data_IF_285683367696
#
_entry.id   IF_285683367696
#
_cell.length_a   1.000
_cell.length_b   1.000
_cell.length_c   1.000
_cell.angle_alpha   90.00
_cell.angle_beta   90.00
_cell.angle_gamma   90.00
#
_symmetry.space_group_name_H-M   'P 1'
#
loop_
_entity.id
_entity.type
_entity.pdbx_description
1 polymer ?
#
# COMPACT_ATOMS: atom_id res chain seq x y z
N UNK A 1 -6.90 5.82 -31.53
CA UNK A 1 -7.69 5.35 -30.67
C UNK A 1 -7.24 4.34 -30.02
N UNK A 2 -6.35 4.86 -28.97
CA UNK A 2 -5.75 3.64 -28.02
C UNK A 2 -6.33 3.61 -26.76
N UNK A 3 -6.45 2.60 -26.34
CA UNK A 3 -6.65 2.20 -24.87
C UNK A 3 -5.43 2.60 -23.71
N UNK A 4 -5.20 2.99 -22.49
CA UNK A 4 -4.61 3.47 -21.80
C UNK A 4 -4.83 2.61 -20.38
N UNK A 5 -4.20 2.52 -19.67
CA UNK A 5 -4.21 1.97 -18.01
C UNK A 5 -3.65 2.45 -17.45
N UNK A 6 -3.33 3.61 -16.71
CA UNK A 6 -2.50 3.84 -15.49
C UNK A 6 -2.56 3.35 -14.45
N UNK A 7 -1.90 2.70 -13.79
CA UNK A 7 -2.01 1.71 -12.48
C UNK A 7 -1.08 2.18 -11.28
N UNK A 8 -1.22 1.98 -10.07
CA UNK A 8 -0.45 2.30 -8.83
C UNK A 8 0.95 0.93 -8.97
N UNK A 9 1.53 0.80 -8.43
CA UNK A 9 2.58 -0.14 -8.50
C UNK A 9 3.00 -0.74 -6.97
N UNK A 10 1.34 -1.11 -6.86
CA UNK A 10 1.17 -2.52 -5.83
C UNK A 10 0.31 -3.21 -5.99
N UNK A 11 0.13 -4.18 -5.14
CA UNK A 11 -0.64 -5.55 -5.56
C UNK A 11 -2.38 -5.06 -5.65
N UNK A 12 -2.83 -3.71 -5.20
CA UNK A 12 -4.23 -3.11 -5.69
C UNK A 12 -4.50 -2.55 -6.84
N UNK A 13 -2.86 -1.69 -7.26
CA UNK A 13 -3.04 -1.24 -8.53
C UNK A 13 -2.74 -2.26 -9.66
N UNK A 14 -2.05 -3.74 -9.31
CA UNK A 14 -1.59 -4.46 -10.34
C UNK A 14 -3.18 -5.30 -10.52
N UNK A 15 -3.78 -5.84 -9.39
CA UNK A 15 -5.17 -6.44 -9.35
C UNK A 15 -6.10 -5.51 -10.39
N UNK A 16 -6.10 -3.84 -9.97
CA UNK A 16 -6.86 -3.27 -10.97
C UNK A 16 -6.86 -3.44 -12.19
N UNK A 17 -5.45 -3.17 -12.48
CA UNK A 17 -4.72 -3.03 -14.08
C UNK A 17 -5.34 -4.89 -14.85
N UNK A 18 -5.29 -5.76 -13.65
CA UNK A 18 -5.36 -7.49 -14.45
C UNK A 18 -6.73 -7.58 -14.69
N UNK A 19 -7.89 -7.01 -13.66
CA UNK A 19 -9.13 -6.35 -13.57
C UNK A 19 -9.96 -6.14 -15.30
N UNK A 20 -9.37 -4.99 -15.08
CA UNK A 20 -9.66 -4.14 -16.46
C UNK A 20 -9.12 -4.70 -18.03
N UNK A 21 -8.09 -5.40 -17.88
CA UNK A 21 -7.49 -5.96 -19.25
C UNK A 21 -8.69 -7.06 -19.39
N UNK A 22 -9.24 -8.23 -18.62
CA UNK A 22 -10.04 -9.07 -18.77
C UNK A 22 -11.55 -8.21 -18.74
N UNK A 23 -11.67 -7.80 -18.52
CA UNK A 23 -12.75 -6.83 -19.42
C UNK A 23 -13.01 -5.97 -20.60
N UNK A 24 -11.48 -5.58 -20.85
CA UNK A 24 -11.47 -4.80 -21.86
C UNK A 24 -10.79 -5.87 -23.17
N UNK A 25 -10.48 -7.14 -22.66
CA UNK A 25 -10.43 -8.25 -24.00
C UNK A 25 -11.34 -9.08 -24.03
N UNK A 26 -12.61 -8.67 -23.62
CA UNK A 26 -13.94 -9.06 -24.15
C UNK A 26 -14.81 -8.49 -24.91
N UNK A 27 -13.99 -7.15 -25.34
CA UNK A 27 -14.30 -5.93 -25.97
C UNK A 27 -13.72 -6.43 -27.28
N UNK A 28 -12.39 -6.90 -27.85
CA UNK A 28 -11.69 -7.04 -28.51
C UNK A 28 -10.51 -5.95 -28.10
N UNK A 29 -10.67 -5.60 -27.09
CA UNK A 29 -9.38 -3.93 -26.87
C UNK A 29 -8.29 -4.62 -26.16
N UNK A 30 -7.21 -4.59 -26.53
CA UNK A 30 -5.65 -4.70 -25.54
C UNK A 30 -5.39 -3.41 -25.49
N UNK A 31 -4.94 -2.93 -24.10
CA UNK A 31 -4.99 -1.81 -23.80
C UNK A 31 -3.21 -1.82 -23.47
N UNK A 32 -2.37 -0.33 -23.62
CA UNK A 32 -1.08 0.01 -22.85
C UNK A 32 -1.11 0.09 -21.64
N UNK A 33 -0.29 -0.50 -20.85
CA UNK A 33 0.00 -0.65 -18.98
C UNK A 33 1.06 0.54 -18.85
N UNK A 34 0.66 1.64 -18.24
CA UNK A 34 1.41 2.26 -17.27
C UNK A 34 1.66 2.36 -16.18
N UNK A 35 2.52 1.81 -15.38
CA UNK A 35 2.80 1.61 -13.97
C UNK A 35 3.49 2.84 -13.04
N UNK A 36 2.88 3.96 -12.26
CA UNK A 36 2.86 4.44 -12.01
C UNK A 36 3.46 4.86 -10.44
N UNK A 37 3.93 5.30 -9.53
CA UNK A 37 3.96 5.70 -8.47
C UNK A 37 4.27 7.25 -8.04
N UNK A 38 3.82 7.73 -6.83
CA UNK A 38 3.90 9.07 -6.72
C UNK A 38 5.47 9.71 -6.83
N UNK A 39 6.33 8.76 -7.18
CA UNK A 39 7.88 10.02 -7.11
C UNK A 39 8.51 9.75 -8.48
N UNK A 40 7.30 9.25 -9.54
CA UNK A 40 7.71 9.23 -10.91
C UNK A 40 6.36 10.25 -11.71
N UNK A 41 7.27 10.84 -13.02
CA UNK A 41 6.36 11.91 -13.76
C UNK A 41 6.07 10.49 -15.18
N UNK A 42 4.95 11.16 -15.33
CA UNK A 42 3.99 10.24 -16.94
C UNK A 42 4.76 11.25 -17.71
N UNK A 43 6.06 10.71 -18.47
CA UNK A 43 6.28 11.03 -19.75
C UNK A 43 5.82 10.76 -21.48
N UNK A 44 4.56 9.56 -20.76
CA UNK A 44 3.85 9.72 -21.86
C UNK A 44 2.81 10.49 -22.73
N UNK A 45 2.59 10.71 -23.86
CA UNK A 45 1.62 11.00 -25.01
C UNK A 45 0.70 10.44 -25.22
N UNK A 46 -1.02 11.17 -25.05
CA UNK A 46 -1.82 10.67 -25.25
C UNK A 46 -2.34 11.66 -26.33
N UNK A 47 -3.07 10.67 -27.69
CA UNK A 47 -3.30 11.38 -28.29
C UNK A 47 -5.03 11.68 -28.05
N UNK A 48 -5.72 12.64 -28.48
CA UNK A 48 -7.23 13.28 -28.61
C UNK A 48 -7.94 12.23 -28.73
N UNK A 49 -8.05 11.03 -29.59
CA UNK A 49 -8.77 10.10 -29.78
C UNK A 49 -8.89 8.51 -28.59
N UNK A 50 -7.93 8.80 -27.79
CA UNK A 50 -7.29 8.05 -26.90
C UNK A 50 -8.57 7.90 -25.49
N UNK A 51 -8.35 6.65 -25.20
CA UNK A 51 -9.35 6.35 -23.52
C UNK A 51 -8.14 6.23 -22.72
N UNK A 52 -8.20 6.64 -21.78
CA UNK A 52 -7.58 6.36 -20.39
C UNK A 52 -7.89 6.20 -19.22
N UNK A 53 -8.25 4.75 -19.00
CA UNK A 53 -8.22 4.65 -17.45
C UNK A 53 -7.00 4.93 -16.25
N UNK A 54 -7.58 5.41 -14.96
CA UNK A 54 -6.51 5.78 -14.01
C UNK A 54 -7.31 5.11 -12.70
N UNK A 55 -6.18 3.82 -12.74
CA UNK A 55 -6.96 2.50 -11.82
C UNK A 55 -5.99 3.00 -10.58
N UNK A 56 -6.61 2.78 -9.27
CA UNK A 56 -5.96 2.93 -7.74
C UNK A 56 -4.66 4.17 -7.90
N UNK A 57 -5.01 5.08 -8.68
CA UNK A 57 -3.86 5.88 -8.64
C UNK A 57 -4.93 7.83 -8.81
N UNK A 58 -3.63 8.49 -8.72
CA UNK A 58 -3.68 10.15 -8.84
C UNK A 58 -2.93 10.78 -9.45
N UNK A 59 -2.66 11.14 -10.47
CA UNK A 59 -1.52 11.98 -10.60
C UNK A 59 -1.81 13.53 -9.84
N UNK A 60 -0.50 14.15 -9.62
CA UNK A 60 -0.03 14.78 -8.66
C UNK A 60 0.87 16.10 -9.75
N UNK A 61 0.67 17.34 -9.18
CA UNK A 61 -0.36 18.21 -8.42
C UNK A 61 -1.82 17.68 -9.21
N UNK A 62 -2.63 17.85 -8.67
CA UNK A 62 -3.85 17.44 -9.48
C UNK A 62 -4.61 17.98 -10.51
N UNK A 63 -3.77 18.87 -11.13
CA UNK A 63 -3.82 19.70 -12.35
C UNK A 63 -3.49 18.85 -13.19
N UNK A 64 -2.84 17.86 -12.99
CA UNK A 64 -2.59 16.92 -14.29
C UNK A 64 -3.27 16.10 -14.69
N UNK A 65 -4.68 15.40 -13.95
CA UNK A 65 -5.65 14.90 -13.83
C UNK A 65 -6.37 15.85 -14.97
N UNK A 66 -6.79 17.04 -14.61
CA UNK A 66 -7.53 17.87 -15.35
C UNK A 66 -6.75 18.25 -16.99
N UNK A 67 -5.64 18.30 -17.00
CA UNK A 67 -4.77 18.41 -18.08
C UNK A 67 -5.05 17.40 -19.13
N UNK A 68 -5.02 16.10 -18.55
CA UNK A 68 -5.43 14.52 -19.32
C UNK A 68 -6.45 14.47 -19.47
N UNK A 69 -7.75 15.08 -18.97
CA UNK A 69 -9.05 14.81 -18.76
C UNK A 69 -9.34 15.61 -20.18
N UNK A 70 -8.72 17.03 -20.41
CA UNK A 70 -8.70 17.88 -21.16
C UNK A 70 -8.29 17.79 -22.84
N UNK A 71 -7.11 16.12 -22.50
CA UNK A 71 -6.54 16.09 -24.00
C UNK A 71 -7.27 14.76 -24.33
N UNK A 72 -7.50 13.76 -23.59
CA UNK A 72 -8.40 12.24 -24.59
C UNK A 72 -9.56 12.50 -24.55
N UNK A 73 -9.91 11.67 -25.55
CA UNK A 73 -11.69 11.11 -25.38
C UNK A 73 -12.12 10.96 -24.50
N UNK A 74 -11.99 9.81 -24.20
CA UNK A 74 -12.14 9.48 -22.76
C UNK A 74 -11.64 9.47 -21.22
N UNK A 75 -12.45 9.56 -20.30
CA UNK A 75 -11.14 9.77 -19.35
C UNK A 75 -12.00 9.25 -18.04
N UNK A 76 -11.57 7.83 -17.93
CA UNK A 76 -12.10 7.03 -16.42
C UNK A 76 -11.15 7.33 -15.70
N UNK A 77 -11.45 7.43 -14.01
CA UNK A 77 -10.99 7.66 -12.72
C UNK A 77 -11.67 6.16 -12.17
N UNK A 78 -10.83 5.97 -11.18
CA UNK A 78 -11.17 4.85 -10.41
C UNK A 78 -10.21 4.89 -9.08
N UNK A 79 -10.47 5.57 -8.37
CA UNK A 79 -9.58 5.44 -6.77
C UNK A 79 -10.15 5.60 -5.23
N UNK A 80 -9.86 4.84 -4.38
CA UNK A 80 -10.16 4.83 -2.82
C UNK A 80 -9.31 5.71 -2.14
N UNK A 81 -8.28 6.52 -2.48
CA UNK A 81 -7.17 7.28 -1.54
C UNK A 81 -8.10 8.57 -1.07
N UNK A 82 -8.46 8.70 0.41
CA UNK A 82 -9.33 9.80 0.62
C UNK A 82 -8.76 11.15 0.53
N UNK A 83 -6.96 11.52 0.87
CA UNK A 83 -6.41 12.55 0.48
C UNK A 83 -6.84 13.34 -0.85
N UNK A 84 -7.17 12.65 -2.14
CA UNK A 84 -6.82 13.04 -3.39
C UNK A 84 -8.40 13.38 -3.67
N UNK A 85 -9.25 12.26 -3.28
CA UNK A 85 -10.76 12.32 -3.06
C UNK A 85 -11.58 13.81 -2.31
N UNK A 86 -10.72 13.84 -1.51
CA UNK A 86 -10.99 15.10 -0.92
C UNK A 86 -10.62 16.40 -1.60
N UNK A 87 -9.36 16.44 -1.99
CA UNK A 87 -8.69 17.64 -2.61
C UNK A 87 -9.96 17.91 -4.14
N UNK A 88 -10.22 16.95 -4.62
CA UNK A 88 -10.71 16.67 -6.10
C UNK A 88 -11.97 17.19 -5.24
N UNK A 89 -12.79 17.15 -4.18
CA UNK A 89 -14.00 17.58 -3.84
C UNK A 89 -14.01 19.26 -3.59
N UNK A 90 -12.82 19.49 -2.81
CA UNK A 90 -13.06 21.05 -2.45
C UNK A 90 -12.73 21.62 -3.46
N UNK A 91 -11.73 20.99 -4.41
CA UNK A 91 -11.68 22.16 -5.81
C UNK A 91 -13.26 21.94 -6.48
N UNK A 92 -13.94 21.44 -6.94
CA UNK A 92 -15.30 21.30 -6.89
C UNK A 92 -16.44 22.54 -6.58
N UNK A 93 -16.53 22.18 -4.93
CA UNK A 93 -17.28 23.36 -4.32
C UNK A 93 -16.20 24.59 -4.19
N UNK A 94 -14.62 25.09 -4.50
CA UNK A 94 -14.29 26.15 -4.65
C UNK A 94 -14.63 27.04 -6.24
N UNK A 95 -14.78 26.19 -7.26
CA UNK A 95 -14.53 26.52 -8.29
C UNK A 95 -16.29 26.38 -9.36
N UNK A 96 -17.14 25.48 -8.40
CA UNK A 96 -18.52 25.59 -8.93
C UNK A 96 -17.90 24.44 -10.33
N UNK A 97 -17.00 24.42 -10.59
CA UNK A 97 -16.81 23.06 -11.75
C UNK A 97 -17.31 21.67 -11.09
N UNK A 98 -18.26 21.10 -11.85
CA UNK A 98 -17.90 19.72 -12.03
C UNK A 98 -17.74 19.40 -13.42
N UNK A 99 -15.79 18.19 -12.88
CA UNK A 99 -15.56 17.89 -14.26
C UNK A 99 -15.95 16.14 -14.76
N UNK A 100 -17.22 16.01 -14.74
CA UNK A 100 -17.69 14.89 -14.65
C UNK A 100 -17.27 13.65 -14.75
N UNK A 101 -15.74 13.21 -14.54
CA UNK A 101 -14.83 12.28 -14.58
C UNK A 101 -15.41 11.45 -14.38
N UNK A 102 -15.58 10.40 -15.87
CA UNK A 102 -15.98 8.91 -15.20
C UNK A 102 -15.59 7.74 -14.36
N UNK A 103 -15.99 7.28 -13.14
CA UNK A 103 -15.27 6.08 -13.08
C UNK A 103 -16.32 6.13 -11.08
N UNK A 104 -15.43 5.45 -10.48
CA UNK A 104 -15.93 5.39 -9.14
C UNK A 104 -14.35 5.63 -7.77
N UNK A 105 -14.96 6.61 -7.19
CA UNK A 105 -14.51 7.12 -5.64
C UNK A 105 -14.87 7.27 -4.70
N UNK A 106 -14.38 6.14 -3.89
CA UNK A 106 -15.27 5.72 -2.76
C UNK A 106 -14.09 5.06 -1.70
N UNK A 107 -14.16 6.01 -0.41
CA UNK A 107 -13.14 5.45 0.30
C UNK A 107 -13.95 4.21 0.85
N UNK A 108 -13.30 2.95 1.82
CA UNK A 108 -13.26 2.04 2.35
C UNK A 108 -13.34 0.85 1.42
N UNK A 109 -13.63 0.77 -0.04
CA UNK A 109 -13.22 0.00 -0.76
C UNK A 109 -11.85 -0.21 -1.59
N UNK A 110 -10.51 -0.84 -1.57
CA UNK A 110 -9.83 -0.54 -2.54
C UNK A 110 -9.91 -1.01 -3.89
N UNK A 111 -8.87 0.10 -4.98
CA UNK A 111 -9.09 0.09 -6.51
C UNK A 111 -9.68 -1.04 -7.23
N UNK A 112 -9.21 -2.46 -6.52
CA UNK A 112 -9.59 -3.51 -7.64
C UNK A 112 -10.92 -3.69 -7.43
N UNK A 113 -11.40 -3.74 -5.96
CA UNK A 113 -13.31 -3.90 -5.67
C UNK A 113 -13.73 -2.85 -6.28
N UNK A 114 -13.37 -1.81 -6.55
CA UNK A 114 -13.91 -0.55 -7.27
C UNK A 114 -14.10 -0.67 -9.09
N UNK A 115 -12.71 -1.27 -9.50
CA UNK A 115 -12.56 -0.97 -10.66
C UNK A 115 -13.84 -2.26 -11.20
N UNK A 116 -13.40 -3.69 -10.58
CA UNK A 116 -14.55 -4.72 -10.45
C UNK A 116 -15.82 -3.76 -10.08
N UNK A 117 -16.39 -3.14 -9.39
CA UNK A 117 -17.83 -2.53 -9.43
C UNK A 117 -17.59 -2.00 -10.96
N UNK A 118 -16.83 -1.09 -11.34
CA UNK A 118 -17.13 -0.25 -12.50
C UNK A 118 -17.38 -0.91 -13.45
N UNK A 119 -16.44 -1.79 -13.81
CA UNK A 119 -17.03 -2.81 -14.88
C UNK A 119 -18.21 -3.63 -15.53
N UNK A 120 -18.62 -4.22 -14.06
CA UNK A 120 -19.72 -4.57 -14.02
C UNK A 120 -20.84 -4.32 -13.86
N UNK A 121 -21.34 -2.16 -13.54
CA UNK A 121 -22.09 -1.58 -13.47
C UNK A 121 -22.83 -1.22 -14.72
N UNK A 122 -24.18 -1.79 -14.78
CA UNK A 122 -25.43 -1.92 -15.77
C UNK A 122 -25.75 0.04 -16.19
N UNK A 123 -25.70 0.16 -16.88
CA UNK A 123 -25.74 1.62 -18.07
C UNK A 123 -25.15 2.79 -17.01
N UNK A 124 -23.86 2.74 -16.27
CA UNK A 124 -23.18 3.65 -15.50
C UNK A 124 -24.10 3.81 -13.96
N UNK A 125 -25.02 3.30 -13.45
CA UNK A 125 -25.94 3.48 -12.24
C UNK A 125 -25.15 3.63 -11.00
N UNK A 126 -25.29 3.68 -10.31
CA UNK A 126 -24.46 4.24 -9.15
C UNK A 126 -25.40 3.81 -7.83
N UNK A 127 -26.81 3.48 -8.42
CA UNK A 127 -27.91 2.67 -7.46
C UNK A 127 -27.18 1.54 -6.96
N UNK A 128 -26.47 0.88 -8.25
CA UNK A 128 -26.19 -0.86 -7.88
C UNK A 128 -24.46 -0.48 -7.28
N UNK A 129 -24.06 0.41 -7.51
CA UNK A 129 -22.32 0.25 -7.23
C UNK A 129 -22.27 -0.56 -5.20
N UNK A 130 -22.93 -0.37 -4.54
CA UNK A 130 -23.39 -1.12 -3.32
C UNK A 130 -23.51 -3.03 -3.57
N UNK A 131 -24.20 -3.47 -4.25
CA UNK A 131 -24.77 -4.48 -4.21
C UNK A 131 -23.23 -5.23 -5.24
N UNK A 132 -22.82 -4.55 -6.17
CA UNK A 132 -22.05 -5.22 -6.78
C UNK A 132 -20.50 -5.32 -5.89
N UNK A 133 -19.85 -4.60 -5.00
CA UNK A 133 -18.98 -4.41 -3.98
C UNK A 133 -19.53 -5.48 -3.07
N UNK A 134 -20.90 -5.91 -2.37
CA UNK A 134 -21.01 -7.10 -1.97
C UNK A 134 -21.24 -8.67 -2.42
N UNK A 135 -20.40 -8.10 -3.85
CA UNK A 135 -20.51 -9.53 -4.63
C UNK A 135 -19.32 -9.89 -5.73
N UNK A 136 -18.19 -8.84 -4.69
CA UNK A 136 -17.29 -9.09 -5.93
C UNK A 136 -16.58 -10.97 -5.09
N UNK A 137 -15.09 -10.92 -6.65
CA UNK A 137 -14.62 -12.29 -6.62
C UNK A 137 -13.69 -12.62 -5.39
N UNK A 138 -13.71 -13.21 -4.38
CA UNK A 138 -13.04 -13.43 -3.36
C UNK A 138 -11.65 -13.33 -3.43
N UNK A 139 -10.81 -13.50 -4.37
CA UNK A 139 -9.45 -13.00 -4.84
C UNK A 139 -9.36 -11.78 -4.24
N UNK A 140 -10.08 -10.69 -5.37
CA UNK A 140 -10.39 -9.11 -5.04
C UNK A 140 -10.48 -8.57 -3.82
N UNK A 141 -11.33 -9.77 -2.88
CA UNK A 141 -11.76 -8.88 -1.54
C UNK A 141 -10.68 -9.55 -0.35
N UNK A 142 -10.24 -10.28 -1.22
CA UNK A 142 -8.76 -10.55 -0.36
C UNK A 142 -7.04 -9.32 -0.69
N UNK A 143 -7.33 -8.93 -1.89
CA UNK A 143 -7.01 -7.42 -2.08
C UNK A 143 -7.22 -6.22 -1.51
N UNK A 144 -8.90 -6.02 -1.11
CA UNK A 144 -9.20 -5.21 -0.57
C UNK A 144 -9.03 -5.21 1.30
N UNK A 145 -9.24 -6.69 1.67
CA UNK A 145 -8.86 -6.61 2.90
C UNK A 145 -7.81 -6.78 3.08
N UNK A 146 -6.80 -6.55 2.67
CA UNK A 146 -5.19 -6.25 2.87
C UNK A 146 -5.11 -4.75 3.12
N UNK A 147 -5.35 -4.14 1.54
CA UNK A 147 -5.12 -3.15 1.48
C UNK A 147 -5.72 -1.74 2.01
N UNK A 148 -6.86 -2.18 2.53
CA UNK A 148 -8.33 -1.29 3.79
C UNK A 148 -7.74 -1.95 5.11
N UNK A 149 -6.74 -2.77 4.96
CA UNK A 149 -6.58 -2.95 6.55
C UNK A 149 -7.59 -3.85 7.47
N UNK A 150 -8.65 -4.14 6.71
CA UNK A 150 -9.54 -5.16 7.15
C UNK A 150 -9.36 -6.52 7.68
N UNK A 151 -8.37 -6.64 6.98
CA UNK A 151 -7.77 -8.27 7.38
C UNK A 151 -7.31 -8.05 9.16
N UNK A 152 -7.10 -7.14 9.78
CA UNK A 152 -7.30 -7.10 11.16
C UNK A 152 -7.73 -7.05 11.86
N UNK A 153 -9.22 -7.02 11.16
CA UNK A 153 -10.24 -7.30 12.27
C UNK A 153 -11.53 -8.65 12.14
N UNK A 154 -10.23 -9.43 11.09
CA UNK A 154 -10.99 -10.61 10.46
C UNK A 154 -10.26 -11.77 11.13
N UNK A 155 -11.04 -12.46 12.30
CA UNK A 155 -10.06 -14.06 12.81
C UNK A 155 -9.56 -14.58 11.68
N UNK A 156 -8.17 -15.13 11.61
CA UNK A 156 -7.48 -15.91 11.02
C UNK A 156 -7.48 -16.11 9.31
N UNK A 157 -8.06 -14.15 8.97
CA UNK A 157 -8.01 -13.96 7.50
C UNK A 157 -6.64 -13.92 6.42
N UNK A 158 -7.23 -14.96 5.42
CA UNK A 158 -6.39 -15.39 4.08
C UNK A 158 -5.56 -14.00 3.92
N UNK A 159 -5.94 -12.58 3.51
CA UNK A 159 -5.42 -11.96 2.83
C UNK A 159 -3.92 -11.35 3.52
N UNK A 160 -3.49 -11.57 4.27
CA UNK A 160 -1.49 -11.55 4.19
C UNK A 160 -1.18 -12.76 4.02
N UNK A 161 -1.34 -13.62 3.83
CA UNK A 161 -1.33 -15.05 3.26
C UNK A 161 -1.05 -14.81 1.60
N UNK A 162 -2.30 -14.01 1.31
CA UNK A 162 -3.05 -14.16 -0.08
C UNK A 162 -2.19 -12.97 -0.86
N UNK A 163 -1.74 -11.98 -0.35
CA UNK A 163 -1.04 -10.52 -0.69
C UNK A 163 0.85 -11.50 -0.87
N UNK A 164 1.18 -11.90 0.45
CA UNK A 164 2.90 -12.36 0.24
C UNK A 164 2.66 -13.31 -0.61
N UNK A 165 2.00 -14.43 -1.03
CA UNK A 165 1.97 -15.44 -2.19
C UNK A 165 2.71 -14.25 -3.68
N UNK A 166 2.04 -13.07 -3.83
CA UNK A 166 2.82 -12.50 -5.16
C UNK A 166 4.15 -11.26 -4.40
N UNK A 167 4.36 -11.60 -3.60
CA UNK A 167 6.29 -11.09 -3.20
C UNK A 167 7.39 -11.65 -3.72
N UNK A 168 7.19 -13.05 -4.81
CA UNK A 168 8.03 -13.46 -5.50
C UNK A 168 7.48 -13.49 -7.07
N UNK A 169 6.72 -12.10 -7.39
CA UNK A 169 6.29 -12.47 -8.56
C UNK A 169 6.59 -10.71 -9.40
N UNK A 170 6.67 -10.86 -10.41
CA UNK A 170 6.61 -9.83 -11.18
C UNK A 170 5.75 -8.90 -11.57
N UNK A 171 5.78 -7.07 -11.51
CA UNK A 171 4.05 -6.98 -11.84
C UNK A 171 3.14 -7.47 -13.01
N UNK A 172 3.91 -7.59 -14.27
CA UNK A 172 3.37 -8.36 -15.13
C UNK A 172 2.66 -9.76 -14.79
N UNK A 173 3.26 -10.54 -13.97
CA UNK A 173 2.69 -11.81 -13.71
C UNK A 173 1.70 -11.79 -12.67
N UNK A 174 1.71 -10.62 -11.60
CA UNK A 174 0.54 -10.65 -10.82
C UNK A 174 -0.61 -9.95 -11.60
N UNK A 175 -0.34 -9.19 -12.83
CA UNK A 175 -1.46 -8.08 -13.95
C UNK A 175 -2.20 -9.63 -14.16
N UNK A 176 -1.10 -10.33 -15.03
CA UNK A 176 -1.66 -11.51 -15.76
C UNK A 176 -2.52 -12.75 -14.96
N UNK A 177 -1.95 -12.94 -13.68
CA UNK A 177 -2.77 -13.71 -12.47
C UNK A 177 -4.10 -13.64 -12.44
N UNK A 178 -4.57 -11.87 -12.35
CA UNK A 178 -5.68 -11.34 -11.85
C UNK A 178 -6.19 -11.07 -12.99
N UNK A 179 -5.80 -10.88 -14.69
CA UNK A 179 -6.57 -11.16 -15.94
C UNK A 179 -7.26 -12.75 -15.85
N UNK A 180 -6.27 -13.76 -16.18
CA UNK A 180 -6.73 -15.00 -15.68
C UNK A 180 -7.60 -15.42 -15.09
N UNK A 181 -7.29 -15.24 -13.95
CA UNK A 181 -8.55 -15.20 -12.74
C UNK A 181 -9.83 -14.95 -13.23
N UNK A 182 -9.71 -13.44 -13.70
CA UNK A 182 -11.18 -12.50 -13.75
C UNK A 182 -11.85 -13.11 -14.47
N UNK A 183 -11.25 -13.38 -15.98
CA UNK A 183 -11.80 -14.25 -17.29
C UNK A 183 -12.18 -15.15 -17.53
N UNK A 184 -11.72 -15.79 -16.41
CA UNK A 184 -12.51 -17.83 -15.98
C UNK A 184 -13.62 -17.26 -14.94
N UNK A 185 -13.58 -16.15 -14.13
CA UNK A 185 -14.66 -15.87 -13.40
C UNK A 185 -16.01 -15.13 -14.29
N UNK A 186 -15.79 -14.55 -15.47
CA UNK A 186 -16.82 -14.26 -15.77
C UNK A 186 -17.04 -14.98 -17.02
N UNK A 187 -15.94 -16.40 -17.25
CA UNK A 187 -16.58 -17.40 -17.86
C UNK A 187 -17.34 -18.80 -17.04
N UNK A 188 -18.29 -18.18 -16.22
CA UNK A 188 -18.70 -19.10 -14.81
C UNK A 188 -17.53 -20.23 -14.31
N UNK A 189 -16.23 -19.94 -14.43
CA UNK A 189 -15.47 -21.52 -13.75
C UNK A 189 -15.32 -21.07 -12.53
N UNK A 190 -15.37 -22.70 -11.80
CA UNK A 190 -15.10 -22.35 -10.17
C UNK A 190 -14.02 -21.96 -9.75
N UNK A 191 -13.34 -21.00 -9.20
CA UNK A 191 -11.99 -20.59 -9.16
C UNK A 191 -11.38 -20.96 -7.70
N UNK A 192 -12.22 -21.54 -6.93
CA UNK A 192 -11.67 -21.57 -5.73
C UNK A 192 -10.00 -22.56 -5.33
N UNK A 193 -9.82 -23.91 -6.19
CA UNK A 193 -9.07 -24.14 -6.43
C UNK A 193 -7.89 -23.31 -6.70
N UNK A 194 -8.01 -22.80 -7.49
CA UNK A 194 -6.67 -21.38 -7.72
C UNK A 194 -6.58 -20.83 -7.11
N UNK A 195 -7.32 -20.22 -6.33
CA UNK A 195 -7.48 -19.24 -4.95
C UNK A 195 -6.90 -19.81 -4.18
N UNK A 196 -7.01 -21.09 -3.42
CA UNK A 196 -6.20 -21.98 -2.35
C UNK A 196 -5.24 -22.48 -2.76
N UNK A 197 -5.19 -22.70 -3.81
CA UNK A 197 -3.31 -23.14 -3.99
C UNK A 197 -2.78 -21.78 -3.68
N UNK A 198 -2.80 -20.38 -4.54
CA UNK A 198 -2.28 -19.12 -4.27
C UNK A 198 -2.23 -18.78 -2.83
N UNK A 199 -3.11 -18.74 -1.90
CA UNK A 199 -3.08 -18.89 -0.52
C UNK A 199 -2.33 -19.63 0.01
N UNK A 200 -2.10 -21.11 -0.26
CA UNK A 200 -1.14 -22.22 0.25
C UNK A 200 0.26 -21.31 -0.11
N UNK A 201 0.51 -20.91 -1.15
CA UNK A 201 1.78 -20.49 -1.74
C UNK A 201 2.33 -19.33 -0.81
N UNK A 202 1.47 -18.87 -0.21
CA UNK A 202 1.13 -17.15 0.57
C UNK A 202 1.65 -17.65 1.83
N UNK A 203 1.28 -18.74 2.78
CA UNK A 203 1.03 -19.67 3.63
C UNK A 203 2.79 -20.15 4.12
N UNK A 204 2.68 -21.07 2.72
CA UNK A 204 4.37 -21.47 2.51
C UNK A 204 5.89 -20.55 2.64
N UNK A 205 5.41 -19.45 2.31
CA UNK A 205 6.42 -18.50 2.37
C UNK A 205 6.61 -17.98 3.68
N UNK A 206 5.18 -17.51 4.22
CA UNK A 206 5.20 -17.06 5.67
C UNK A 206 5.65 -17.23 6.63
N UNK A 207 4.99 -19.00 6.58
CA UNK A 207 6.33 -19.83 7.19
C UNK A 207 8.14 -20.05 7.30
N UNK A 208 8.34 -19.79 6.09
CA UNK A 208 9.78 -19.58 5.55
C UNK A 208 10.27 -18.07 6.47
N UNK A 209 9.74 -17.48 5.88
CA UNK A 209 9.89 -15.84 6.51
C UNK A 209 10.38 -16.20 7.75
N UNK A 210 9.22 -16.45 8.23
CA UNK A 210 9.22 -16.51 10.34
C UNK A 210 10.30 -17.53 10.43
N UNK A 211 10.62 -18.64 10.32
CA UNK A 211 11.51 -19.37 10.92
C UNK A 211 13.13 -18.64 10.10
N UNK A 212 13.04 -18.02 9.06
CA UNK A 212 13.93 -17.38 9.01
C UNK A 212 14.84 -16.37 10.07
N UNK A 213 13.55 -15.12 10.35
CA UNK A 213 13.19 -14.09 10.98
C UNK A 213 13.85 -14.65 12.43
N UNK A 214 13.11 -16.07 13.02
CA UNK A 214 13.23 -16.10 14.33
C UNK A 214 14.47 -16.91 14.72
N UNK A 215 15.32 -17.15 13.48
CA UNK A 215 16.70 -17.34 13.35
C UNK A 215 17.62 -16.23 13.51
N UNK A 216 17.23 -15.03 12.91
CA UNK A 216 18.29 -14.07 12.86
C UNK A 216 18.17 -13.42 14.17
N UNK A 217 16.56 -13.41 14.53
CA UNK A 217 16.43 -12.26 15.75
C UNK A 217 17.57 -13.24 17.26
N UNK A 218 17.56 -14.93 17.38
CA UNK A 218 18.58 -14.83 18.28
C UNK A 218 19.59 -14.36 18.51
N UNK A 219 20.45 -14.36 17.33
CA UNK A 219 21.54 -13.00 17.33
C UNK A 219 21.37 -11.86 17.11
N UNK A 220 20.47 -11.20 16.60
CA UNK A 220 20.18 -9.73 16.31
C UNK A 220 19.59 -9.02 17.07
N UNK A 221 18.97 -9.26 17.60
CA UNK A 221 18.18 -8.55 18.97
C UNK A 221 18.28 -8.30 19.86
N UNK A 222 17.96 -7.18 20.56
CA UNK A 222 18.51 -6.56 21.45
C UNK A 222 17.36 -5.66 22.14
N UNK A 223 17.49 -5.78 23.63
CA UNK A 223 16.67 -4.57 24.29
C UNK A 223 17.11 -3.14 24.70
N UNK A 224 16.45 -2.56 24.39
CA UNK A 224 17.14 -0.82 24.45
C UNK A 224 16.01 0.09 24.52
N UNK A 225 16.16 1.10 24.91
CA UNK A 225 15.88 2.44 25.29
C UNK A 225 16.27 3.41 23.95
N UNK A 226 14.76 3.51 23.49
CA UNK A 226 14.84 4.94 22.46
C UNK A 226 14.38 6.17 23.10
N UNK A 227 14.92 6.95 22.39
CA UNK A 227 15.31 8.63 23.45
C UNK A 227 14.39 9.65 22.16
N UNK A 228 13.39 10.02 22.37
CA UNK A 228 12.83 10.84 21.94
C UNK A 228 13.12 12.48 22.03
N UNK A 229 13.89 13.01 21.63
CA UNK A 229 13.99 14.81 22.38
C UNK A 229 12.54 15.15 21.25
N UNK A 230 11.96 15.86 22.23
CA UNK A 230 10.86 17.02 21.62
C UNK A 230 11.29 18.31 21.07
N UNK A 231 10.90 18.94 19.95
CA UNK A 231 11.25 20.19 19.51
C UNK A 231 11.50 21.10 20.76
N UNK A 232 12.42 22.13 20.56
CA UNK A 232 12.97 23.19 21.55
C UNK A 232 12.44 23.07 23.25
N UNK A 233 10.88 23.15 23.45
CA UNK A 233 9.88 23.83 24.42
C UNK A 233 9.50 23.15 25.06
N UNK A 234 9.39 21.73 25.22
CA UNK A 234 9.33 20.41 25.81
C UNK A 234 10.07 20.48 26.74
N UNK A 235 9.16 19.86 28.11
CA UNK A 235 9.98 19.68 29.51
C UNK A 235 10.79 18.59 29.74
N UNK A 236 10.52 17.51 29.14
CA UNK A 236 11.04 15.93 29.05
C UNK A 236 11.62 15.11 27.37
N UNK A 237 12.26 14.68 27.59
CA UNK A 237 12.39 13.71 26.99
C UNK A 237 12.01 12.61 26.55
N UNK A 238 10.88 11.78 25.41
CA UNK A 238 9.91 10.90 26.10
C UNK A 238 11.01 9.72 25.85
N UNK A 239 10.59 8.41 26.40
CA UNK A 239 11.17 7.42 26.52
C UNK A 239 10.76 6.14 26.15
N UNK A 240 10.94 5.48 25.22
CA UNK A 240 10.03 4.06 24.76
C UNK A 240 10.98 3.10 25.08
N UNK A 241 10.69 1.76 25.67
CA UNK A 241 11.17 0.36 25.64
C UNK A 241 11.02 -0.38 24.29
N UNK A 242 12.09 -0.54 23.85
CA UNK A 242 12.37 -1.13 22.27
C UNK A 242 12.91 -2.76 22.51
N UNK A 243 12.65 -3.30 21.45
CA UNK A 243 13.19 -4.29 20.95
C UNK A 243 13.94 -4.18 19.49
N UNK A 244 14.84 -3.94 19.52
CA UNK A 244 15.68 -3.66 18.47
C UNK A 244 16.40 -4.70 17.72
N UNK A 245 16.76 -4.49 16.40
CA UNK A 245 17.40 -5.20 15.45
C UNK A 245 18.06 -4.84 14.47
N UNK A 246 19.13 -5.36 14.21
CA UNK A 246 19.81 -5.34 12.60
C UNK A 246 19.39 -6.56 11.64
N UNK A 247 18.21 -5.36 10.68
CA UNK A 247 17.34 -6.55 10.09
C UNK A 247 17.16 -5.67 8.31
N UNK A 248 16.96 -4.73 8.67
CA UNK A 248 16.22 -3.47 6.94
C UNK A 248 14.78 -3.55 7.75
N UNK A 249 14.16 -2.76 6.75
CA UNK A 249 12.31 -2.64 6.66
C UNK A 249 12.04 -3.80 6.32
N UNK A 250 11.83 -4.82 7.11
CA UNK A 250 10.76 -5.66 6.49
C UNK A 250 9.69 -6.44 7.34
N UNK A 251 8.53 -5.14 7.59
CA UNK A 251 7.76 -5.43 8.39
C UNK A 251 7.73 -6.43 10.07
N UNK A 252 6.67 -5.86 10.62
CA UNK A 252 6.37 -5.99 11.80
C UNK A 252 6.36 -7.50 12.14
N UNK A 253 6.29 -8.45 11.26
CA UNK A 253 6.13 -9.92 11.50
C UNK A 253 6.83 -10.76 11.77
N UNK A 254 8.26 -9.57 11.53
CA UNK A 254 10.07 -10.28 11.28
C UNK A 254 10.01 -10.15 13.18
N UNK A 255 9.30 -9.47 13.75
CA UNK A 255 9.70 -9.34 15.28
C UNK A 255 8.74 -10.51 16.32
N UNK A 256 7.96 -11.24 15.56
CA UNK A 256 6.95 -11.99 16.31
C UNK A 256 7.79 -12.83 17.28
N UNK A 257 8.24 -13.27 17.12
CA UNK A 257 9.59 -14.24 18.23
C UNK A 257 10.36 -13.96 19.46
N UNK A 258 10.15 -12.41 19.10
CA UNK A 258 10.97 -11.64 20.08
C UNK A 258 10.51 -10.48 21.10
N UNK A 259 9.33 -9.88 19.88
CA UNK A 259 8.31 -8.37 20.37
C UNK A 259 7.79 -9.43 21.85
N UNK A 260 7.22 -8.37 22.78
CA UNK A 260 6.32 -9.08 24.23
C UNK A 260 5.96 -7.37 24.08
N UNK A 261 4.68 -6.98 24.04
CA UNK A 261 3.46 -5.72 24.53
C UNK A 261 3.89 -5.58 25.55
N UNK A 262 4.04 -6.52 26.42
CA UNK A 262 4.51 -6.50 27.96
C UNK A 262 5.32 -5.43 28.58
N UNK A 263 6.49 -5.62 27.85
CA UNK A 263 7.74 -5.48 27.85
C UNK A 263 8.39 -4.38 26.56
N UNK A 264 7.95 -4.03 25.65
CA UNK A 264 8.47 -3.49 24.45
C UNK A 264 6.95 -2.92 23.92
N UNK A 265 7.19 -1.23 24.05
CA UNK A 265 6.53 0.02 23.40
C UNK A 265 6.78 -0.30 21.89
N UNK A 266 7.81 -0.73 21.12
CA UNK A 266 8.17 -0.62 20.04
C UNK A 266 9.19 -1.57 19.42
N UNK A 267 8.60 -2.50 18.35
CA UNK A 267 9.53 -2.91 17.48
C UNK A 267 10.56 -1.64 16.47
N UNK A 268 12.02 -1.59 16.66
CA UNK A 268 12.64 -1.09 15.96
C UNK A 268 13.72 -1.67 15.10
N UNK A 269 13.73 -1.79 13.85
CA UNK A 269 13.97 -2.42 12.52
C UNK A 269 15.48 -1.21 12.04
N UNK A 270 16.62 -1.73 11.83
CA UNK A 270 17.32 -0.94 11.24
C UNK A 270 18.72 -1.74 10.22
N UNK A 271 19.03 -0.86 9.23
CA UNK A 271 19.90 -1.21 8.55
C UNK A 271 20.81 -0.28 8.04
N UNK A 272 22.17 -0.51 7.78
CA UNK A 272 23.03 0.57 7.11
C UNK A 272 22.57 0.14 5.61
N UNK A 273 23.09 1.23 4.81
CA UNK A 273 22.56 1.62 3.22
C UNK A 273 24.18 1.55 2.93
N UNK A 274 23.93 1.39 1.33
CA UNK A 274 25.09 1.82 0.38
C UNK A 274 25.22 3.29 0.09
N UNK A 275 24.19 4.27 0.41
CA UNK A 275 24.33 5.47 0.51
C UNK A 275 24.92 5.57 1.79
N UNK A 276 25.76 5.03 2.98
CA UNK A 276 25.82 5.85 3.83
C UNK A 276 25.16 6.11 4.94
N UNK A 277 23.85 6.16 5.15
CA UNK A 277 23.01 6.30 5.67
C UNK A 277 22.41 5.15 6.49
N UNK A 278 21.52 5.28 7.77
CA UNK A 278 20.79 3.91 7.97
C UNK A 278 19.28 3.95 8.54
N UNK A 279 18.58 3.40 7.98
CA UNK A 279 17.41 3.61 7.68
C UNK A 279 16.77 2.74 9.02
N UNK A 280 16.09 3.51 9.12
CA UNK A 280 14.91 2.70 10.84
C UNK A 280 13.69 2.77 10.36
N UNK A 281 13.31 1.60 10.47
CA UNK A 281 11.57 1.31 10.52
C UNK A 281 11.18 1.18 12.28
N UNK A 282 10.17 1.94 12.64
CA UNK A 282 9.44 1.58 13.50
C UNK A 282 8.35 0.90 13.33
N UNK A 283 7.67 0.10 14.18
CA UNK A 283 6.00 -0.48 14.77
C UNK A 283 5.60 -1.06 15.81
N UNK A 284 4.76 -0.34 16.00
CA UNK A 284 3.86 -0.54 17.46
C UNK A 284 2.52 -1.15 17.44
N UNK A 285 1.98 -1.99 18.43
CA UNK A 285 0.97 -2.66 18.48
C UNK A 285 0.11 -1.90 19.57
N UNK A 286 0.90 -1.37 20.11
CA UNK A 286 -0.12 -0.27 21.13
C UNK A 286 -0.85 0.83 20.42
N UNK A 287 -2.46 1.13 21.10
CA UNK A 287 -2.85 2.29 20.79
C UNK A 287 -2.74 3.44 20.72
N UNK A 288 -1.67 3.48 22.19
CA UNK A 288 -1.36 5.00 22.42
C UNK A 288 -0.30 5.73 21.82
N UNK A 289 0.89 4.58 20.78
CA UNK A 289 2.21 5.12 20.22
C UNK A 289 1.82 5.36 18.64
N UNK A 290 2.42 6.35 18.44
CA UNK A 290 1.97 6.99 17.52
C UNK A 290 3.85 6.98 16.72
N UNK A 291 3.51 5.79 15.71
CA UNK A 291 5.08 5.80 15.53
C UNK A 291 5.65 6.31 14.75
N UNK A 292 4.31 7.34 13.43
CA UNK A 292 4.60 8.23 12.61
C UNK A 292 5.38 9.43 13.17
N UNK A 293 4.45 10.06 14.14
CA UNK A 293 5.07 11.14 15.16
C UNK A 293 6.72 10.88 15.65
N UNK A 294 6.47 9.84 16.45
CA UNK A 294 8.16 9.32 16.53
C UNK A 294 9.24 9.58 15.68
N UNK A 295 9.14 8.83 14.18
CA UNK A 295 9.22 8.73 13.58
C UNK A 295 10.20 10.45 12.66
N UNK A 296 9.30 11.07 13.11
CA UNK A 296 9.39 12.65 12.46
C UNK A 296 10.05 12.98 13.43
N UNK A 297 10.00 13.20 14.25
CA UNK A 297 11.21 13.54 15.72
C UNK A 297 12.10 12.94 15.55
N UNK A 298 12.10 11.80 15.58
CA UNK A 298 13.46 11.27 15.08
C UNK A 298 14.36 11.71 13.85
N UNK A 299 14.15 12.26 12.91
CA UNK A 299 14.31 12.17 11.91
C UNK A 299 14.77 13.54 11.47
N UNK A 300 13.95 14.86 12.33
CA UNK A 300 14.16 16.20 12.25
C UNK A 300 15.44 16.29 13.23
N UNK A 301 15.28 15.42 14.41
CA UNK A 301 16.49 15.62 15.20
C UNK A 301 17.92 15.09 14.64
N UNK A 302 17.69 14.35 13.58
CA UNK A 302 18.73 13.99 13.34
C UNK A 302 19.52 14.74 11.99
N UNK A 303 20.63 13.95 11.35
CA UNK A 303 21.57 14.48 10.26
C UNK A 303 21.12 14.93 9.14
N UNK A 304 19.73 13.23 8.72
CA UNK A 304 19.04 14.06 7.56
C UNK A 304 17.80 14.10 7.72
N UNK A 305 16.82 15.41 7.68
CA UNK A 305 15.87 15.66 7.98
C UNK A 305 14.57 15.04 7.17
N UNK A 306 13.94 14.57 8.10
CA UNK A 306 12.43 13.76 7.65
C UNK A 306 12.38 12.69 8.30
N UNK A 307 11.03 11.84 8.64
CA UNK A 307 10.72 10.83 8.78
C UNK A 307 8.92 10.63 9.34
N UNK A 308 8.67 9.65 8.96
CA UNK A 308 6.84 9.78 9.02
C UNK A 308 6.46 7.98 8.60
N UNK A 309 4.85 8.62 8.72
CA UNK A 309 4.32 7.39 8.53
C UNK A 309 3.24 7.27 9.23
N UNK A 310 2.48 5.98 9.23
CA UNK A 310 0.77 5.74 9.90
C UNK A 310 1.60 5.54 11.38
N UNK A 311 0.23 5.41 12.11
CA UNK A 311 0.37 5.04 13.01
C UNK A 311 0.77 4.10 14.12
N UNK A 312 0.63 2.91 13.86
CA UNK A 312 1.36 1.74 13.92
C UNK A 312 2.69 0.80 13.21
N UNK A 313 3.21 2.60 11.99
CA UNK A 313 4.34 1.76 11.05
C UNK A 313 4.72 3.18 10.46
N UNK A 314 6.15 3.40 10.78
CA UNK A 314 7.06 4.38 10.18
C UNK A 314 8.42 4.46 10.23
N UNK A 315 9.01 5.35 9.37
CA UNK A 315 10.34 4.88 9.42
C UNK A 315 11.19 6.47 9.01
N UNK A 316 12.34 6.23 9.57
CA UNK A 316 13.39 7.54 9.00
C UNK A 316 14.77 7.15 9.08
N UNK A 317 15.09 8.13 8.10
CA UNK A 317 17.13 8.03 7.91
C UNK A 317 17.97 8.36 8.87
N UNK A 318 18.91 8.09 9.04
CA UNK A 318 19.81 8.73 10.02
C UNK A 318 21.61 8.25 9.98
N UNK A 319 21.78 8.65 10.79
CA UNK A 319 23.80 8.28 10.72
C UNK A 319 23.52 6.98 11.88
N UNK A 320 24.58 6.50 11.80
CA UNK A 320 24.99 5.36 12.66
C UNK A 320 25.49 5.92 14.36
N UNK A 321 26.23 6.89 13.81
CA UNK A 321 26.60 7.32 15.40
C UNK A 321 25.49 8.09 16.34
N UNK A 322 24.36 8.74 15.72
CA UNK A 322 23.17 9.65 15.72
C UNK A 322 22.72 8.34 16.18
N UNK A 323 22.26 7.31 15.63
CA UNK A 323 21.60 6.39 16.30
C UNK A 323 21.86 5.39 17.48
N UNK A 324 23.13 5.05 17.41
CA UNK A 324 23.51 4.23 18.50
C UNK A 324 24.35 4.93 19.55
N UNK A 325 24.97 6.32 19.20
CA UNK A 325 25.14 7.36 20.30
C UNK A 325 24.27 8.52 20.40
N UNK A 326 22.83 8.69 20.30
CA UNK A 326 22.04 9.55 20.42
C UNK A 326 20.59 9.39 21.00
N UNK A 327 19.59 8.42 19.84
CA UNK A 327 18.56 7.65 20.05
C UNK A 327 18.28 6.40 20.78
N UNK A 328 19.20 5.20 20.36
CA UNK A 328 19.34 4.38 21.09
C UNK A 328 20.21 3.78 22.14
N UNK A 329 19.96 3.32 23.72
CA UNK A 329 20.69 3.09 24.24
C UNK A 329 20.65 1.47 24.29
N UNK A 330 21.29 0.58 24.25
CA UNK A 330 20.79 -0.83 24.62
C UNK A 330 21.27 -0.87 26.50
N UNK A 331 19.93 -1.70 26.68
CA UNK A 331 19.72 -2.37 28.41
C UNK A 331 21.16 -2.95 28.80
N UNK A 332 21.94 -2.57 29.84
CA UNK A 332 22.49 -3.22 30.38
C UNK A 332 24.38 -2.29 30.09
N UNK A 333 24.12 -1.40 29.29
CA UNK A 333 25.21 -0.12 28.83
C UNK A 333 25.57 0.85 29.97
#
# INVERSE_FOLDING_TARGET
MTTHIIHHNDLDGYASAGIAKAFLAHKGITPVLHEMNYDRELTDVFGKDDTVYILDFSLQPFQKMEDLFNTVQDFIWIDHHASVINEYKAIQEKTGLSWGYDGLRLDGYCGAELTWAWFNLPDKSLMQVNALLNSVPAAIKLVGDWDTWRHAKIENSMAPAFKTAFDTHTPEEVIQWFENYVTKTLDHYIMDAVLTDKINQGISIEHFKIAESSSLMKSRAFNAKLWVTPPTNAPSSTVYSVIAANMGSRGSDRFASVYKPDRHDIMLGFAYENTGKVSVSLYSTHEEINCGEIAKLCGDAGPFSGGGGHKGAAGFLTSWEFLMGTLLKKEGD
#
